data_IF_541766809578
#
_entry.id   IF_541766809578
#
_cell.length_a   1.000
_cell.length_b   1.000
_cell.length_c   1.000
_cell.angle_alpha   90.00
_cell.angle_beta   90.00
_cell.angle_gamma   90.00
#
_symmetry.space_group_name_H-M   'P 1'
#
loop_
_entity.id
_entity.type
_entity.pdbx_description
1 polymer ?
#
# COMPACT_ATOMS: atom_id res chain seq x y z
N UNK A 1 10.78 41.49 11.33
CA UNK A 1 9.56 40.83 10.92
C UNK A 1 9.53 39.74 10.09
N UNK A 2 10.53 39.73 8.79
CA UNK A 2 10.26 38.62 8.11
C UNK A 2 11.03 37.00 8.49
N UNK A 3 11.75 37.28 10.12
CA UNK A 3 12.43 36.00 10.17
C UNK A 3 11.34 34.79 10.95
N UNK A 4 10.18 35.38 11.50
CA UNK A 4 9.00 35.16 12.46
C UNK A 4 7.60 34.57 10.82
N UNK A 5 7.55 35.26 10.38
CA UNK A 5 6.96 34.89 8.90
C UNK A 5 7.95 33.23 8.35
N UNK A 6 8.76 33.57 7.99
CA UNK A 6 9.61 32.25 7.59
C UNK A 6 9.57 31.25 8.65
N UNK A 7 9.55 31.39 10.24
CA UNK A 7 9.78 30.00 11.08
C UNK A 7 8.19 29.91 11.31
N UNK A 8 6.95 30.79 11.01
CA UNK A 8 5.84 29.93 11.12
C UNK A 8 5.18 29.09 9.54
N UNK A 9 6.15 29.57 8.86
CA UNK A 9 5.37 28.52 7.83
C UNK A 9 6.35 27.37 7.59
N UNK A 10 7.67 27.45 8.28
CA UNK A 10 8.43 25.91 8.52
C UNK A 10 7.84 24.89 9.34
N UNK A 11 7.08 25.87 10.50
CA UNK A 11 6.40 25.48 11.54
C UNK A 11 4.92 24.66 10.90
N UNK A 12 4.32 25.34 10.41
CA UNK A 12 2.92 24.87 9.36
C UNK A 12 3.75 23.55 8.11
N UNK A 13 4.45 23.56 7.68
CA UNK A 13 5.35 22.45 6.60
C UNK A 13 5.40 21.53 7.29
N UNK A 14 5.32 21.40 8.77
CA UNK A 14 5.84 20.13 9.42
C UNK A 14 4.62 19.04 9.30
N UNK A 15 3.34 19.24 9.28
CA UNK A 15 2.61 18.10 9.24
C UNK A 15 2.38 17.65 7.93
N UNK A 16 2.85 18.20 6.61
CA UNK A 16 2.78 17.66 5.29
C UNK A 16 4.34 17.08 5.10
N UNK A 17 5.42 17.46 6.02
CA UNK A 17 6.83 16.87 5.91
C UNK A 17 6.75 15.11 6.50
N UNK A 18 5.62 15.25 7.34
CA UNK A 18 5.64 13.72 8.72
C UNK A 18 4.57 13.12 7.84
N UNK A 19 3.94 13.70 7.24
CA UNK A 19 3.07 12.33 6.36
C UNK A 19 3.79 12.10 5.03
N UNK A 20 4.39 12.77 4.37
CA UNK A 20 5.23 12.22 3.20
C UNK A 20 6.33 11.02 4.23
N UNK A 21 7.16 11.52 4.90
CA UNK A 21 7.43 10.60 5.54
C UNK A 21 6.98 9.02 6.25
N UNK A 22 6.00 9.09 6.81
CA UNK A 22 5.34 7.94 7.03
C UNK A 22 4.73 7.36 6.53
N UNK A 23 4.38 7.94 5.62
CA UNK A 23 3.74 7.44 4.10
C UNK A 23 4.89 6.86 2.96
N UNK A 24 5.88 7.09 3.07
CA UNK A 24 7.42 6.64 2.47
C UNK A 24 7.98 5.42 3.34
N UNK A 25 7.41 4.86 4.54
CA UNK A 25 7.69 3.94 5.05
C UNK A 25 6.76 3.00 4.99
N UNK A 26 5.51 3.03 4.38
CA UNK A 26 4.34 2.92 4.22
C UNK A 26 4.36 2.10 2.81
N UNK A 27 5.01 3.18 1.79
CA UNK A 27 4.76 2.67 0.37
C UNK A 27 6.41 1.96 0.20
N UNK A 28 7.17 1.56 0.89
CA UNK A 28 8.43 1.17 1.32
C UNK A 28 8.16 -0.67 1.28
N UNK A 29 6.97 -0.83 2.40
CA UNK A 29 6.18 -2.05 2.81
C UNK A 29 5.33 -2.42 1.63
N UNK A 30 4.35 -1.95 1.41
CA UNK A 30 3.70 -2.00 0.21
C UNK A 30 4.68 -2.53 -1.31
N UNK A 31 6.09 -1.81 -1.40
CA UNK A 31 6.88 -2.06 -2.72
C UNK A 31 7.14 -3.98 -2.74
N UNK A 32 8.00 -4.05 -0.92
CA UNK A 32 8.31 -5.29 -0.53
C UNK A 32 7.38 -6.42 -0.70
N UNK A 33 6.13 -5.93 -0.38
CA UNK A 33 5.12 -7.19 -0.65
C UNK A 33 4.66 -7.64 -1.63
N UNK A 34 4.30 -6.44 -3.05
CA UNK A 34 3.94 -6.41 -4.48
C UNK A 34 5.03 -7.20 -5.03
N UNK A 35 6.18 -6.98 -4.55
CA UNK A 35 7.55 -8.04 -5.68
C UNK A 35 7.53 -8.93 -5.61
N UNK A 36 6.65 -9.88 -4.12
CA UNK A 36 6.76 -11.37 -4.09
C UNK A 36 5.57 -11.93 -4.98
N UNK A 37 4.61 -11.55 -4.78
CA UNK A 37 3.70 -12.34 -6.33
C UNK A 37 4.21 -12.17 -7.59
N UNK A 38 4.69 -10.64 -7.78
CA UNK A 38 5.12 -11.15 -9.09
C UNK A 38 6.30 -12.00 -9.31
N UNK A 39 7.46 -11.59 -8.71
CA UNK A 39 8.44 -12.71 -9.03
C UNK A 39 7.70 -14.27 -8.80
N UNK A 40 6.57 -14.82 -7.89
CA UNK A 40 5.96 -15.95 -8.34
C UNK A 40 5.46 -16.08 -9.39
N UNK A 41 4.64 -15.12 -10.13
CA UNK A 41 4.04 -15.35 -11.10
C UNK A 41 4.74 -15.61 -12.42
N UNK A 42 6.74 -15.15 -12.52
CA UNK A 42 7.38 -15.33 -13.58
C UNK A 42 7.98 -16.13 -12.76
N UNK A 43 8.13 -17.27 -11.56
CA UNK A 43 8.42 -18.41 -11.99
C UNK A 43 7.49 -19.07 -12.52
N UNK A 44 6.27 -19.46 -12.25
CA UNK A 44 5.35 -20.31 -12.93
C UNK A 44 4.93 -19.87 -14.42
N UNK A 45 5.20 -19.13 -14.66
CA UNK A 45 5.49 -18.60 -16.21
C UNK A 45 6.29 -19.24 -16.92
N UNK A 46 7.69 -19.15 -16.51
CA UNK A 46 8.88 -20.34 -16.91
C UNK A 46 8.64 -21.36 -16.45
N UNK A 47 8.05 -22.15 -15.40
CA UNK A 47 7.56 -23.50 -15.49
C UNK A 47 6.51 -24.10 -16.14
N UNK A 48 5.60 -23.29 -17.09
CA UNK A 48 4.41 -23.44 -17.81
C UNK A 48 4.65 -24.03 -19.17
N UNK A 49 5.67 -23.87 -19.93
CA UNK A 49 6.08 -24.80 -21.13
C UNK A 49 6.51 -26.13 -20.87
N UNK A 50 7.03 -26.28 -19.45
CA UNK A 50 7.77 -27.79 -19.34
C UNK A 50 6.76 -28.44 -18.77
N UNK A 51 5.51 -28.16 -17.98
CA UNK A 51 4.49 -28.50 -17.38
C UNK A 51 3.88 -30.12 -18.10
N UNK A 52 3.53 -30.61 -17.35
CA UNK A 52 2.29 -31.81 -17.93
C UNK A 52 0.95 -30.95 -18.03
N UNK A 53 0.02 -31.58 -18.73
CA UNK A 53 -0.64 -30.79 -19.53
C UNK A 53 -2.27 -30.59 -18.27
N UNK A 54 -2.12 -31.93 -17.22
CA UNK A 54 -2.90 -32.02 -16.37
C UNK A 54 -2.48 -30.64 -15.36
N UNK A 55 -1.27 -30.04 -14.87
CA UNK A 55 -0.60 -29.35 -14.23
C UNK A 55 -0.79 -27.92 -14.49
N UNK A 56 -1.03 -27.82 -16.00
CA UNK A 56 -1.32 -26.47 -16.82
C UNK A 56 -2.48 -25.87 -16.33
N UNK A 57 -3.43 -26.75 -16.09
CA UNK A 57 -4.90 -25.78 -15.77
C UNK A 57 -4.50 -25.14 -14.21
N UNK A 58 -3.97 -25.99 -13.24
CA UNK A 58 -3.82 -25.52 -11.97
C UNK A 58 -2.56 -23.85 -12.03
N UNK A 59 -1.42 -24.66 -12.59
CA UNK A 59 -0.36 -23.17 -12.91
C UNK A 59 -1.56 -21.93 -13.57
N UNK A 60 -2.23 -22.10 -14.17
CA UNK A 60 -2.74 -20.89 -15.21
C UNK A 60 -4.32 -20.87 -13.95
N UNK A 61 -4.30 -21.13 -13.22
CA UNK A 61 -5.14 -20.47 -11.87
C UNK A 61 -5.03 -19.67 -10.96
N UNK A 62 -3.58 -20.42 -10.70
CA UNK A 62 -2.54 -20.18 -9.45
C UNK A 62 -1.75 -18.38 -9.95
N UNK A 63 -1.67 -18.36 -11.21
CA UNK A 63 -1.56 -17.21 -11.81
C UNK A 63 -2.46 -15.75 -12.05
N UNK A 64 -3.30 -16.48 -12.24
CA UNK A 64 -4.56 -15.47 -12.71
C UNK A 64 -4.94 -15.32 -11.00
N UNK A 65 -5.07 -15.80 -10.16
CA UNK A 65 -5.40 -15.00 -8.82
C UNK A 65 -4.14 -14.39 -7.92
N UNK A 66 -2.79 -14.86 -8.60
CA UNK A 66 -1.84 -13.45 -8.26
C UNK A 66 -1.62 -12.20 -8.94
N UNK A 67 -2.29 -12.62 -10.46
CA UNK A 67 -2.55 -11.27 -11.02
C UNK A 67 -3.42 -10.08 -10.23
N UNK A 68 -4.56 -10.53 -10.21
CA UNK A 68 -5.78 -10.29 -9.13
C UNK A 68 -4.87 -9.35 -8.16
N UNK A 69 -4.51 -9.98 -7.70
CA UNK A 69 -3.97 -9.24 -6.31
C UNK A 69 -2.86 -8.19 -6.16
N UNK A 70 -1.69 -8.38 -7.17
CA UNK A 70 -1.07 -7.37 -8.02
C UNK A 70 -2.33 -6.14 -8.39
N UNK A 71 -2.96 -6.15 -9.06
CA UNK A 71 -3.67 -5.03 -9.17
C UNK A 71 -3.90 -4.31 -8.51
N UNK A 72 -4.72 -5.13 -6.95
CA UNK A 72 -4.99 -4.27 -6.08
C UNK A 72 -4.06 -3.33 -5.24
N UNK A 73 -2.68 -4.38 -5.20
CA UNK A 73 -1.82 -3.41 -4.22
C UNK A 73 -0.95 -2.53 -5.31
N UNK A 74 -1.23 -2.77 -6.51
CA UNK A 74 -0.59 -1.25 -7.32
C UNK A 74 -1.95 -0.42 -7.19
N UNK A 75 -3.10 -0.40 -7.41
CA UNK A 75 -3.98 0.59 -7.14
C UNK A 75 -3.94 0.79 -5.84
N UNK A 76 -3.59 0.61 -4.59
CA UNK A 76 -3.20 1.15 -3.03
C UNK A 76 -1.42 1.86 -3.34
N UNK A 77 -0.47 1.21 -3.77
CA UNK A 77 0.53 1.96 -4.42
C UNK A 77 0.70 3.13 -5.14
N UNK A 78 -0.79 3.39 -6.21
CA UNK A 78 -0.99 4.52 -6.82
C UNK A 78 -1.37 5.70 -5.73
N UNK A 79 -2.39 4.80 -4.94
CA UNK A 79 -3.55 6.35 -4.25
C UNK A 79 -2.62 6.37 -3.16
N UNK A 80 -1.18 5.79 -2.46
CA UNK A 80 0.29 6.17 -1.35
C UNK A 80 0.87 7.24 -2.06
N UNK A 81 1.04 6.89 -3.35
CA UNK A 81 1.94 8.35 -4.07
C UNK A 81 1.37 9.08 -4.49
N UNK A 82 -0.33 9.16 -4.72
CA UNK A 82 -0.96 10.19 -4.88
C UNK A 82 -1.25 11.19 -3.55
N UNK A 83 -0.92 10.65 -2.47
CA UNK A 83 -0.97 11.12 -0.92
C UNK A 83 0.55 12.14 -0.63
N UNK A 84 1.48 11.70 -1.39
CA UNK A 84 2.48 12.36 -1.07
C UNK A 84 2.77 13.08 -1.78
N UNK A 85 2.25 13.08 -3.50
CA UNK A 85 2.49 14.35 -4.33
C UNK A 85 1.48 15.33 -3.86
N UNK A 86 0.45 15.01 -3.47
CA UNK A 86 -0.59 15.81 -2.91
C UNK A 86 0.19 16.91 -1.85
N UNK A 87 0.71 16.18 -0.70
CA UNK A 87 1.60 16.86 0.48
C UNK A 87 2.44 17.61 0.41
N UNK A 88 3.29 17.42 -1.03
CA UNK A 88 4.30 17.88 -1.34
C UNK A 88 4.22 19.12 -2.01
N UNK A 89 3.01 19.34 -2.79
CA UNK A 89 1.67 20.15 -3.22
C UNK A 89 1.85 21.55 -2.37
N UNK A 90 1.10 21.06 -1.08
CA UNK A 90 0.93 21.65 -0.05
C UNK A 90 2.36 22.26 0.67
N UNK A 91 2.97 21.26 0.78
CA UNK A 91 4.62 21.99 1.23
C UNK A 91 4.81 23.28 -0.15
N UNK A 92 5.03 23.12 -1.40
CA UNK A 92 5.22 24.31 -2.16
C UNK A 92 4.07 25.61 -2.25
N UNK A 93 2.84 24.91 -1.77
CA UNK A 93 1.75 25.98 -1.94
C UNK A 93 2.49 26.81 -0.81
N UNK A 94 2.80 26.50 0.88
CA UNK A 94 2.84 27.23 1.92
C UNK A 94 3.94 28.04 1.45
N UNK A 95 5.10 27.48 0.94
CA UNK A 95 6.21 28.56 0.29
C UNK A 95 5.90 29.50 -0.29
N UNK A 96 5.06 29.46 -1.56
CA UNK A 96 5.05 30.51 -2.04
C UNK A 96 4.18 31.58 -1.62
N UNK A 97 3.17 31.59 -0.78
CA UNK A 97 2.24 32.01 0.25
C UNK A 97 3.12 33.04 1.18
N UNK A 98 4.25 32.85 1.12
CA UNK A 98 5.48 33.64 1.68
C UNK A 98 5.91 34.60 0.49
N UNK A 99 5.35 34.87 -0.77
CA UNK A 99 5.90 35.56 -2.12
C UNK A 99 4.85 36.60 -2.93
N UNK A 100 3.06 35.86 -2.25
CA UNK A 100 1.96 36.18 -3.30
C UNK A 100 1.21 36.54 -2.18
N UNK A 101 0.44 37.32 -1.98
CA UNK A 101 -0.86 38.19 -1.18
C UNK A 101 -1.90 37.41 -2.08
N UNK A 102 -1.81 36.04 -2.66
CA UNK A 102 -2.76 35.26 -2.68
C UNK A 102 -3.34 34.53 -1.74
N UNK A 103 -5.24 34.37 -1.49
CA UNK A 103 -5.69 33.53 -0.60
C UNK A 103 -5.18 31.93 -0.73
N UNK A 104 -3.98 31.33 -0.45
CA UNK A 104 -3.50 30.10 -0.72
C UNK A 104 -4.08 29.37 0.72
N UNK A 105 -4.63 29.73 1.55
CA UNK A 105 -4.86 29.09 2.87
C UNK A 105 -6.17 27.94 2.17
N UNK A 106 -7.45 28.51 1.99
CA UNK A 106 -8.01 27.36 1.44
C UNK A 106 -7.54 26.72 0.59
N UNK A 107 -6.89 26.63 -0.13
CA UNK A 107 -6.24 25.50 -1.22
C UNK A 107 -5.62 24.29 -0.66
N UNK A 108 -4.66 24.82 0.40
CA UNK A 108 -3.69 24.09 1.31
C UNK A 108 -4.67 23.31 1.83
N UNK A 109 -5.83 23.52 3.12
CA UNK A 109 -6.54 23.09 3.11
C UNK A 109 -7.27 22.13 2.99
N UNK A 110 -8.05 22.52 1.62
CA UNK A 110 -8.58 20.92 0.77
C UNK A 110 -7.21 19.62 0.36
N UNK A 111 -6.11 19.99 -0.50
CA UNK A 111 -5.29 19.50 -0.57
C UNK A 111 -4.60 18.07 0.19
N UNK A 112 -4.31 19.06 1.67
CA UNK A 112 -3.85 18.55 2.75
C UNK A 112 -4.72 17.38 2.98
N UNK A 113 -6.29 17.92 3.19
CA UNK A 113 -7.13 16.99 3.64
C UNK A 113 -7.45 15.54 2.66
N UNK A 114 -7.26 15.84 1.47
CA UNK A 114 -7.08 15.00 -0.44
C UNK A 114 -6.38 13.99 0.15
N UNK A 115 -5.13 14.55 0.79
CA UNK A 115 -3.88 13.61 0.65
C UNK A 115 -4.66 12.85 1.72
N UNK A 116 -4.79 13.09 2.94
CA UNK A 116 -4.92 12.46 3.65
C UNK A 116 -6.17 11.28 3.40
N UNK A 117 -6.81 11.55 2.73
CA UNK A 117 -7.92 10.67 2.13
C UNK A 117 -7.87 9.95 1.36
N UNK A 118 -6.36 9.92 0.60
CA UNK A 118 -5.76 9.39 -0.15
C UNK A 118 -5.05 8.38 0.09
N UNK A 119 -4.49 8.93 1.23
CA UNK A 119 -3.66 7.53 2.43
C UNK A 119 -4.42 6.39 2.81
N UNK A 120 -5.22 7.19 3.70
CA UNK A 120 -6.62 5.97 4.35
C UNK A 120 -6.98 5.29 2.95
N UNK A 121 -7.41 5.77 1.96
CA UNK A 121 -7.80 5.07 1.18
C UNK A 121 -7.25 3.99 0.57
N UNK A 122 -5.80 4.17 0.48
CA UNK A 122 -4.22 3.23 0.38
C UNK A 122 -4.75 1.86 1.30
N UNK A 123 -4.89 2.62 2.82
CA UNK A 123 -4.60 1.76 3.41
C UNK A 123 -5.29 0.65 3.84
N UNK A 124 -6.81 1.22 3.56
CA UNK A 124 -7.88 -0.18 3.46
C UNK A 124 -7.44 -0.66 2.30
N UNK A 125 -6.89 -0.07 1.28
CA UNK A 125 -6.56 -1.36 0.05
C UNK A 125 -5.90 -2.76 0.31
N UNK A 126 -4.45 -2.11 0.90
CA UNK A 126 -3.64 -2.46 1.51
C UNK A 126 -4.35 -3.74 2.01
N UNK A 127 -4.67 -3.14 3.14
CA UNK A 127 -5.14 -3.85 4.91
C UNK A 127 -6.09 -5.31 3.74
N UNK A 128 -7.35 -4.66 2.73
CA UNK A 128 -8.09 -6.10 2.30
C UNK A 128 -7.04 -6.63 1.47
N UNK A 129 -5.71 -6.26 1.00
CA UNK A 129 -4.85 -7.00 0.25
C UNK A 129 -4.17 -8.65 1.50
N UNK A 130 -3.84 -8.16 2.38
CA UNK A 130 -3.45 -8.18 3.87
C UNK A 130 -4.23 -9.35 4.35
N UNK A 131 -5.67 -9.36 4.16
CA UNK A 131 -6.65 -10.28 4.43
C UNK A 131 -7.20 -11.26 3.81
N UNK A 132 -6.83 -10.98 2.48
CA UNK A 132 -7.07 -11.76 1.71
C UNK A 132 -5.78 -13.44 1.36
N UNK A 133 -4.65 -12.76 1.55
CA UNK A 133 -3.68 -13.29 1.81
C UNK A 133 -3.20 -14.35 2.47
N UNK A 134 -4.34 -14.30 3.92
CA UNK A 134 -4.59 -15.01 5.12
C UNK A 134 -5.38 -16.06 4.87
N UNK A 135 -6.39 -15.38 4.23
CA UNK A 135 -7.75 -16.54 3.22
C UNK A 135 -7.43 -17.68 2.68
N UNK A 136 -6.31 -17.07 1.84
CA UNK A 136 -5.74 -18.26 0.63
C UNK A 136 -5.05 -19.26 1.24
N UNK A 137 -3.73 -18.52 2.01
CA UNK A 137 -3.12 -19.61 2.92
C UNK A 137 -4.19 -20.71 3.72
N UNK A 138 -4.90 -20.06 4.62
CA UNK A 138 -5.53 -20.95 5.52
C UNK A 138 -6.08 -22.17 4.27
N UNK A 139 -7.20 -21.60 3.49
CA UNK A 139 -7.62 -22.60 2.63
C UNK A 139 -6.67 -23.71 1.60
N UNK A 140 -5.65 -23.30 1.23
CA UNK A 140 -4.51 -24.01 1.33
C UNK A 140 -3.95 -25.20 1.73
N UNK A 141 -3.50 -24.53 3.24
CA UNK A 141 -2.76 -25.47 4.11
C UNK A 141 -4.38 -26.21 5.03
N UNK A 142 -5.47 -26.61 4.50
CA UNK A 142 -6.39 -26.74 5.16
C UNK A 142 -6.84 -28.58 4.17
N UNK A 143 -6.25 -28.09 3.17
CA UNK A 143 -6.61 -29.40 2.02
C UNK A 143 -4.83 -29.80 2.21
N UNK A 144 -3.93 -29.19 1.99
CA UNK A 144 -2.50 -30.26 1.88
C UNK A 144 -2.15 -30.74 3.52
N UNK A 145 -3.01 -30.49 4.57
CA UNK A 145 -2.55 -30.99 5.57
C UNK A 145 -3.79 -31.31 6.37
N UNK A 146 -4.87 -32.32 6.43
CA UNK A 146 -6.46 -32.77 6.46
C UNK A 146 -6.23 -32.53 7.98
N UNK A 147 -4.79 -32.66 9.21
CA UNK A 147 -5.23 -32.55 10.51
C UNK A 147 -4.82 -31.71 11.22
N UNK A 148 -4.79 -30.63 10.31
CA UNK A 148 -4.15 -29.51 11.14
C UNK A 148 -5.12 -28.56 12.24
N UNK A 149 -6.47 -28.64 12.12
CA UNK A 149 -7.25 -29.04 13.13
C UNK A 149 -6.99 -29.51 14.60
N UNK A 150 -6.66 -30.66 14.27
CA UNK A 150 -6.38 -31.97 15.93
C UNK A 150 -5.59 -31.50 16.49
N UNK A 151 -4.10 -30.42 16.08
CA UNK A 151 -3.31 -30.54 16.82
C UNK A 151 -2.79 -29.33 17.62
N UNK A 152 -4.00 -27.92 17.40
CA UNK A 152 -4.06 -26.85 17.91
C UNK A 152 -5.02 -27.30 19.30
N UNK A 153 -5.82 -27.94 19.27
CA UNK A 153 -7.08 -28.16 20.63
C UNK A 153 -6.48 -28.82 21.15
N UNK A 154 -5.06 -29.94 21.63
CA UNK A 154 -4.43 -30.35 22.72
C UNK A 154 -3.47 -29.30 23.33
N UNK A 155 -3.51 -27.96 23.61
CA UNK A 155 -2.48 -27.33 24.38
C UNK A 155 -4.15 -26.97 25.34
N UNK A 156 -3.70 -27.43 26.47
CA UNK A 156 -4.18 -27.11 28.06
C UNK A 156 -4.01 -25.53 27.83
N UNK A 157 -5.34 -25.17 28.00
CA UNK A 157 -5.36 -23.58 28.48
C UNK A 157 -5.24 -23.60 30.06
N UNK A 158 -4.03 -23.38 30.07
CA UNK A 158 -3.18 -23.36 31.64
C UNK A 158 -3.32 -22.04 32.03
#
# INVERSE_FOLDING_TARGET
MHIVTLSQTLQASIGPFVLISGTGLLLLSQTNRYGRPIDRIRQLCAEYPSAPEAERFFIRAQIRNLYQRCRILRAAMALSIASICLAALVVFLLFTGLTVDAPVSEAVAVLFAASMLSLILSMILYFRDIALGLISVRIKMRRTIPDWDREHDTEPKD
#
